data_IF_785725687380
#
_entry.id   IF_785725687380
#
_cell.length_a   1.000
_cell.length_b   1.000
_cell.length_c   1.000
_cell.angle_alpha   90.00
_cell.angle_beta   90.00
_cell.angle_gamma   90.00
#
_symmetry.space_group_name_H-M   'P 1'
#
loop_
_entity.id
_entity.type
_entity.pdbx_description
1 polymer ?
#
# COMPACT_ATOMS: atom_id res chain seq x y z
N UNK A 1 -54.73 -35.88 -12.04
CA UNK A 1 -53.73 -35.59 -11.20
C UNK A 1 -52.47 -35.33 -11.65
N UNK A 2 -51.95 -33.83 -11.93
CA UNK A 2 -51.28 -32.88 -12.69
C UNK A 2 -50.07 -32.23 -11.56
N UNK A 3 -48.99 -33.51 -11.26
CA UNK A 3 -48.25 -32.32 -10.49
C UNK A 3 -47.27 -30.94 -10.57
N UNK A 4 -47.87 -30.40 -9.94
CA UNK A 4 -47.06 -28.72 -10.64
C UNK A 4 -45.49 -28.71 -10.18
N UNK A 5 -44.51 -28.92 -11.03
CA UNK A 5 -43.14 -29.19 -10.98
C UNK A 5 -42.69 -27.91 -10.68
N UNK A 6 -42.66 -27.23 -8.80
CA UNK A 6 -42.24 -25.98 -9.45
C UNK A 6 -40.12 -25.98 -9.46
N UNK A 7 -40.55 -25.02 -10.11
CA UNK A 7 -39.21 -24.99 -10.70
C UNK A 7 -38.16 -23.78 -10.24
N UNK A 8 -37.88 -24.15 -8.98
CA UNK A 8 -36.84 -23.05 -8.43
C UNK A 8 -35.54 -22.80 -9.19
N UNK A 9 -35.95 -21.49 -9.26
CA UNK A 9 -35.46 -20.81 -10.52
C UNK A 9 -33.94 -20.18 -9.72
N UNK A 10 -32.74 -20.49 -9.35
CA UNK A 10 -31.37 -20.21 -8.46
C UNK A 10 -30.87 -19.04 -9.32
N UNK A 11 -31.43 -17.58 -8.51
CA UNK A 11 -30.57 -16.68 -9.15
C UNK A 11 -29.58 -16.72 -8.45
N UNK A 12 -28.75 -16.89 -8.99
CA UNK A 12 -26.90 -16.91 -8.00
C UNK A 12 -26.95 -14.92 -8.88
N UNK A 13 -27.27 -14.25 -7.61
CA UNK A 13 -26.51 -12.98 -7.53
C UNK A 13 -25.43 -13.10 -7.26
N UNK A 14 -24.55 -12.72 -8.37
CA UNK A 14 -23.01 -12.67 -8.22
C UNK A 14 -23.35 -11.25 -7.55
N UNK A 15 -22.68 -11.33 -6.41
CA UNK A 15 -22.70 -10.26 -5.47
C UNK A 15 -21.17 -9.40 -5.51
N UNK A 16 -21.23 -9.00 -6.04
CA UNK A 16 -19.42 -8.03 -6.31
C UNK A 16 -19.16 -7.43 -4.51
N UNK A 17 -18.93 -8.57 -4.13
CA UNK A 17 -17.67 -8.11 -2.79
C UNK A 17 -17.12 -6.48 -3.22
N UNK A 18 -17.76 -5.74 -2.57
CA UNK A 18 -17.03 -4.34 -2.73
C UNK A 18 -15.89 -4.86 -1.61
N UNK A 19 -14.75 -3.71 -2.21
CA UNK A 19 -13.90 -4.39 -1.56
C UNK A 19 -13.57 -2.54 -0.33
N UNK A 20 -13.79 -2.44 0.55
CA UNK A 20 -13.80 -1.08 1.41
C UNK A 20 -12.56 -0.97 2.06
N UNK A 21 -12.28 0.02 1.55
CA UNK A 21 -11.30 0.97 1.81
C UNK A 21 -11.00 1.77 2.52
N UNK A 22 -10.44 2.34 3.40
CA UNK A 22 -10.16 3.41 4.34
C UNK A 22 -10.12 4.99 3.33
N UNK A 23 -10.92 5.59 3.08
CA UNK A 23 -10.86 6.54 2.11
C UNK A 23 -10.09 7.33 2.61
N UNK A 24 -9.90 8.01 3.81
CA UNK A 24 -9.03 9.33 3.55
C UNK A 24 -7.73 8.90 4.72
N UNK A 25 -7.59 7.40 4.88
CA UNK A 25 -6.40 6.61 5.36
C UNK A 25 -5.43 6.84 3.92
N UNK A 26 -5.89 6.35 2.37
CA UNK A 26 -5.40 6.17 1.50
C UNK A 26 -5.15 7.63 0.81
N UNK A 27 -6.02 8.26 0.70
CA UNK A 27 -5.86 9.58 0.47
C UNK A 27 -4.36 10.46 1.39
N UNK A 28 -4.20 10.59 2.52
CA UNK A 28 -3.43 10.74 3.33
C UNK A 28 -2.17 9.74 2.88
N UNK A 29 -1.52 8.65 2.74
CA UNK A 29 -1.35 8.17 2.38
C UNK A 29 -0.90 8.35 0.65
N UNK A 30 -1.24 8.74 0.05
CA UNK A 30 -1.12 8.88 -1.46
C UNK A 30 -0.50 10.52 -1.50
N UNK A 31 -0.86 11.27 -0.83
CA UNK A 31 -0.41 12.50 -1.02
C UNK A 31 1.36 12.57 -0.80
N UNK A 32 1.52 11.53 0.50
CA UNK A 32 2.58 11.67 1.21
C UNK A 32 3.40 10.88 -0.28
N UNK A 33 3.03 10.02 -0.56
CA UNK A 33 3.57 8.98 -1.78
C UNK A 33 4.05 9.96 -2.98
N UNK A 34 3.45 10.79 -3.45
CA UNK A 34 3.53 11.71 -4.02
C UNK A 34 4.93 12.98 -3.69
N UNK A 35 4.63 13.41 -2.57
CA UNK A 35 4.93 14.32 -2.12
C UNK A 35 6.69 13.60 -2.19
N UNK A 36 7.19 12.64 -1.70
CA UNK A 36 8.34 11.81 -1.42
C UNK A 36 8.91 11.59 -2.96
N UNK A 37 8.03 10.45 -3.84
CA UNK A 37 8.36 10.49 -5.27
C UNK A 37 8.84 11.80 -6.33
N UNK A 38 8.32 12.45 -6.25
CA UNK A 38 8.49 14.06 -6.63
C UNK A 38 9.58 14.55 -6.07
N UNK A 39 9.67 14.67 -4.67
CA UNK A 39 11.05 15.13 -4.14
C UNK A 39 11.90 14.26 -4.74
N UNK A 40 12.16 13.23 -4.16
CA UNK A 40 13.45 12.16 -5.02
C UNK A 40 13.40 12.07 -6.72
N UNK A 41 12.99 12.53 -7.00
CA UNK A 41 12.84 12.71 -8.64
C UNK A 41 13.14 13.77 -8.98
N UNK A 42 12.78 15.11 -8.17
CA UNK A 42 13.35 16.55 -8.87
C UNK A 42 14.69 16.82 -8.21
N UNK A 43 15.49 16.11 -6.85
CA UNK A 43 16.45 16.38 -6.92
C UNK A 43 17.64 15.53 -7.41
N UNK A 44 17.43 14.02 -7.72
CA UNK A 44 18.45 13.77 -9.05
C UNK A 44 18.15 13.69 -10.20
N UNK A 45 17.25 14.27 -10.46
CA UNK A 45 17.26 15.35 -12.19
C UNK A 45 17.77 16.33 -11.30
N UNK A 46 18.01 17.35 -10.67
CA UNK A 46 18.64 18.65 -10.73
C UNK A 46 20.04 18.65 -10.22
N UNK A 47 20.66 16.84 -9.86
CA UNK A 47 22.31 16.88 -9.94
C UNK A 47 22.49 16.39 -11.16
N UNK A 48 21.63 15.61 -11.96
CA UNK A 48 22.07 15.21 -12.73
C UNK A 48 22.30 15.99 -14.54
N UNK A 49 21.51 17.31 -14.19
CA UNK A 49 21.70 18.53 -14.76
C UNK A 49 22.88 18.85 -14.24
N UNK A 50 23.46 19.36 -12.93
CA UNK A 50 24.33 19.59 -12.97
C UNK A 50 25.44 18.92 -13.23
N UNK A 51 25.55 17.79 -13.29
CA UNK A 51 26.72 16.92 -13.58
C UNK A 51 27.31 17.56 -14.90
N UNK A 52 26.02 16.74 -15.83
CA UNK A 52 26.38 17.37 -17.62
C UNK A 52 27.07 18.65 -18.01
N UNK A 53 27.12 19.80 -17.25
CA UNK A 53 27.50 20.96 -16.75
C UNK A 53 28.71 20.80 -16.56
N UNK A 54 28.80 19.63 -15.64
CA UNK A 54 30.83 19.87 -15.25
C UNK A 54 31.39 19.02 -15.82
N UNK A 55 30.78 18.37 -16.95
CA UNK A 55 31.27 17.24 -17.50
C UNK A 55 32.39 15.95 -17.20
N UNK A 56 31.34 15.61 -16.13
CA UNK A 56 32.11 14.96 -14.97
C UNK A 56 30.96 13.51 -15.36
N UNK A 57 31.80 12.39 -14.77
CA UNK A 57 31.24 10.70 -14.99
C UNK A 57 30.47 10.75 -13.85
N UNK A 58 28.95 11.02 -14.45
CA UNK A 58 27.80 10.36 -13.58
C UNK A 58 27.43 9.32 -12.93
N UNK A 59 27.40 9.35 -12.09
CA UNK A 59 26.87 8.16 -11.06
C UNK A 59 25.52 7.31 -11.31
N UNK A 60 25.58 6.78 -11.25
CA UNK A 60 24.42 5.64 -11.72
C UNK A 60 23.39 5.68 -10.92
N UNK A 61 23.81 6.33 -9.70
CA UNK A 61 22.94 6.20 -8.64
C UNK A 61 21.73 7.76 -8.80
N UNK A 62 22.12 8.57 -9.35
CA UNK A 62 21.48 10.06 -10.70
C UNK A 62 20.54 9.56 -11.15
N UNK A 63 20.34 8.36 -12.34
CA UNK A 63 19.38 8.14 -13.45
C UNK A 63 18.70 6.87 -12.45
N UNK A 64 19.42 6.02 -11.40
CA UNK A 64 18.62 5.02 -10.66
C UNK A 64 17.13 6.24 -10.10
N UNK A 65 17.96 6.96 -9.05
CA UNK A 65 16.66 8.12 -8.42
C UNK A 65 15.61 8.27 -9.47
N UNK A 66 15.63 8.74 -10.44
CA UNK A 66 15.28 9.64 -11.52
C UNK A 66 14.09 8.34 -12.16
N UNK A 67 14.57 6.88 -12.39
CA UNK A 67 13.66 6.06 -12.84
C UNK A 67 13.08 5.14 -11.32
N UNK A 68 13.00 5.35 -10.37
CA UNK A 68 12.55 4.61 -9.40
C UNK A 68 11.41 5.98 -8.93
N UNK A 69 12.12 7.05 -8.99
CA UNK A 69 11.06 8.06 -8.64
C UNK A 69 9.91 8.16 -9.31
N UNK A 70 9.83 8.15 -11.14
CA UNK A 70 9.27 8.48 -12.51
C UNK A 70 8.24 6.82 -12.05
N UNK A 71 8.90 5.59 -11.84
CA UNK A 71 8.17 4.33 -11.92
C UNK A 71 7.10 4.62 -10.17
N UNK A 72 7.43 5.24 -9.34
CA UNK A 72 6.69 5.39 -8.11
C UNK A 72 5.35 6.11 -8.76
N UNK A 73 5.85 7.58 -9.43
CA UNK A 73 4.47 8.20 -10.00
C UNK A 73 3.71 7.69 -10.75
N UNK A 74 4.19 6.78 -11.68
CA UNK A 74 3.25 5.94 -12.49
C UNK A 74 2.55 4.99 -12.07
N UNK A 75 2.68 4.17 -10.89
CA UNK A 75 2.49 3.40 -10.12
C UNK A 75 1.01 3.94 -9.04
N UNK A 76 1.29 5.37 -8.95
CA UNK A 76 0.33 6.03 -8.25
C UNK A 76 -0.94 6.04 -8.70
N UNK A 77 -0.44 6.96 -10.28
CA UNK A 77 -1.26 7.15 -11.22
C UNK A 77 -2.00 5.87 -11.60
N UNK A 78 -1.92 4.58 -11.94
CA UNK A 78 -2.28 3.54 -12.14
C UNK A 78 -3.24 2.77 -11.07
N UNK A 79 -2.86 3.17 -9.51
CA UNK A 79 -3.39 3.06 -8.76
C UNK A 79 -4.72 3.94 -8.52
N UNK A 80 -4.81 5.28 -8.83
CA UNK A 80 -5.61 5.99 -9.32
C UNK A 80 -6.99 5.78 -10.02
N UNK A 81 -6.27 5.50 -11.51
CA UNK A 81 -7.15 4.64 -12.28
C UNK A 81 -8.51 3.58 -11.82
N UNK A 82 -7.54 2.60 -11.33
CA UNK A 82 -7.95 1.50 -10.65
C UNK A 82 -9.27 2.01 -9.61
N UNK A 83 -8.99 3.25 -8.75
CA UNK A 83 -9.86 3.31 -8.24
C UNK A 83 -11.45 3.90 -8.61
N UNK A 84 -11.13 4.44 -9.63
CA UNK A 84 -12.29 4.88 -10.66
C UNK A 84 -12.65 3.99 -11.26
N UNK A 85 -12.63 2.84 -11.49
CA UNK A 85 -13.09 1.48 -11.81
C UNK A 85 -13.47 0.69 -11.03
N UNK A 86 -13.64 1.03 -9.44
CA UNK A 86 -14.06 0.19 -8.12
C UNK A 86 -13.74 -0.96 -8.48
N UNK A 87 -12.05 -1.65 -9.20
CA UNK A 87 -11.64 -2.92 -8.97
C UNK A 87 -10.71 -2.82 -8.49
N UNK A 88 -10.51 -2.57 -7.64
CA UNK A 88 -9.21 -2.72 -6.71
C UNK A 88 -8.84 -3.84 -6.53
N UNK A 89 -7.84 -4.30 -7.35
CA UNK A 89 -7.52 -6.11 -7.43
C UNK A 89 -5.61 -5.86 -6.42
N UNK A 90 -6.27 -6.03 -5.38
CA UNK A 90 -5.70 -6.17 -3.58
C UNK A 90 -4.01 -6.87 -4.16
N UNK A 91 -3.83 -7.94 -4.60
CA UNK A 91 -2.93 -8.58 -5.56
C UNK A 91 -2.02 -7.64 -6.56
N UNK A 92 -2.25 -6.74 -7.34
CA UNK A 92 -1.20 -5.77 -7.98
C UNK A 92 -0.73 -4.52 -7.14
N UNK A 93 -1.96 -4.47 -5.86
CA UNK A 93 -1.12 -3.36 -5.18
C UNK A 93 0.02 -4.04 -4.29
N UNK A 94 -0.35 -4.85 -3.70
CA UNK A 94 0.96 -5.73 -2.83
C UNK A 94 1.92 -6.08 -3.84
N UNK A 95 1.90 -6.48 -4.70
CA UNK A 95 3.11 -6.60 -5.89
C UNK A 95 4.18 -5.70 -5.97
N UNK A 96 3.10 -4.51 -6.63
CA UNK A 96 3.45 -2.79 -6.66
C UNK A 96 4.20 -2.54 -5.50
N UNK A 97 3.62 -2.65 -4.65
CA UNK A 97 4.02 -2.09 -2.87
C UNK A 97 5.51 -2.36 -2.69
N UNK A 98 6.09 -3.77 -3.61
CA UNK A 98 7.02 -5.14 -3.10
C UNK A 98 8.24 -4.26 -3.54
N UNK A 99 7.65 -4.52 -5.16
CA UNK A 99 8.71 -4.22 -6.06
C UNK A 99 9.20 -3.02 -5.84
N UNK A 100 8.23 -1.68 -5.45
CA UNK A 100 8.73 -0.36 -5.03
C UNK A 100 9.24 -0.74 -3.64
N UNK A 101 9.32 -1.53 -2.65
CA UNK A 101 9.83 -0.81 -1.20
C UNK A 101 11.51 -1.72 -1.75
N UNK A 102 11.78 -2.71 -2.28
CA UNK A 102 12.96 -3.38 -3.18
C UNK A 102 13.92 -1.85 -3.62
N UNK A 103 13.14 -1.42 -4.32
CA UNK A 103 13.88 -0.03 -5.12
C UNK A 103 13.73 0.73 -4.08
N UNK A 104 13.24 1.03 -3.10
CA UNK A 104 13.66 2.22 -2.45
C UNK A 104 14.73 1.96 -1.29
N UNK A 105 14.75 0.48 -0.70
CA UNK A 105 16.09 -0.25 -0.01
C UNK A 105 16.97 0.41 -0.61
N UNK A 106 16.93 0.01 -2.16
CA UNK A 106 18.92 -0.26 -2.71
C UNK A 106 18.90 1.45 -3.14
N UNK A 107 17.50 2.71 -3.45
CA UNK A 107 18.58 3.98 -3.06
C UNK A 107 18.88 3.87 -2.01
N UNK A 108 17.95 3.96 -0.68
CA UNK A 108 18.44 4.18 0.59
C UNK A 108 19.88 3.62 0.57
N UNK A 109 19.83 2.62 0.39
CA UNK A 109 21.57 2.27 0.76
C UNK A 109 22.88 3.09 -0.38
N UNK A 110 22.58 3.68 -1.18
CA UNK A 110 23.25 3.97 -2.42
C UNK A 110 23.13 5.37 -1.87
N UNK A 111 22.45 5.90 -1.45
CA UNK A 111 22.22 7.20 -0.59
C UNK A 111 23.02 7.34 0.53
N UNK A 112 23.00 6.31 1.17
CA UNK A 112 23.65 6.27 2.46
C UNK A 112 24.87 6.09 2.40
N UNK A 113 25.79 5.31 1.81
CA UNK A 113 27.24 5.06 0.86
C UNK A 113 27.55 6.66 0.22
N UNK A 114 27.25 7.03 -0.43
CA UNK A 114 27.24 8.64 -1.02
C UNK A 114 27.31 9.71 0.26
N UNK A 115 26.49 9.91 1.29
CA UNK A 115 26.39 10.61 2.31
C UNK A 115 27.08 10.44 3.52
N UNK A 116 27.60 9.07 3.37
CA UNK A 116 28.72 8.62 4.68
C UNK A 116 29.72 8.13 4.71
N UNK A 117 29.92 7.72 3.35
CA UNK A 117 30.86 6.87 2.79
C UNK A 117 32.65 7.44 2.81
N UNK A 118 33.25 6.80 2.94
CA UNK A 118 34.95 7.24 3.27
C UNK A 118 34.92 7.34 1.80
N UNK A 119 34.87 7.25 0.62
CA UNK A 119 35.43 7.43 -0.52
C UNK A 119 34.40 9.15 -1.16
N UNK A 120 33.14 8.81 -0.65
CA UNK A 120 32.36 9.91 -1.07
C UNK A 120 31.60 10.69 0.07
N UNK A 121 32.56 11.36 0.90
CA UNK A 121 32.32 11.86 2.11
C UNK A 121 30.54 13.04 1.90
N UNK A 122 29.98 13.48 1.54
CA UNK A 122 29.50 14.61 1.36
C UNK A 122 29.09 15.57 2.67
N UNK A 123 29.25 13.98 3.54
CA UNK A 123 28.59 14.59 4.79
C UNK A 123 29.91 15.93 5.60
N UNK A 124 30.96 15.35 5.68
CA UNK A 124 32.19 15.63 5.86
C UNK A 124 32.15 17.25 5.11
N UNK A 125 32.42 16.70 3.62
CA UNK A 125 32.33 18.21 3.06
C UNK A 125 31.23 19.16 3.18
N UNK A 126 30.05 18.62 3.15
CA UNK A 126 29.29 19.70 4.23
C UNK A 126 29.71 20.38 5.56
N UNK A 127 29.81 19.68 6.24
CA UNK A 127 30.47 19.97 7.49
C UNK A 127 31.34 21.58 7.34
N UNK A 128 32.49 21.20 6.49
CA UNK A 128 33.87 21.95 6.13
C UNK A 128 33.52 23.13 5.22
N UNK A 129 32.32 23.04 4.43
CA UNK A 129 32.50 24.40 3.63
C UNK A 129 31.01 25.16 3.83
N UNK A 130 30.06 24.65 4.35
CA UNK A 130 28.85 24.71 5.04
C UNK A 130 28.76 25.79 6.51
N UNK A 131 29.31 24.26 7.55
CA UNK A 131 29.57 25.06 9.08
C UNK A 131 30.13 25.71 9.35
N UNK A 132 31.76 25.47 9.00
CA UNK A 132 33.10 26.00 9.06
C UNK A 132 33.60 26.96 8.54
N UNK A 133 33.01 27.52 7.70
CA UNK A 133 32.87 28.64 6.31
C UNK A 133 31.57 29.62 5.76
N UNK A 134 31.32 29.90 6.98
CA UNK A 134 29.87 31.31 6.58
C UNK A 134 30.32 32.14 5.85
N UNK A 135 29.52 32.24 4.42
CA UNK A 135 29.98 33.60 3.45
C UNK A 135 28.75 34.17 3.51
N UNK A 136 28.84 35.98 3.63
CA UNK A 136 27.67 36.71 3.67
C UNK A 136 28.15 37.61 3.00
N UNK A 137 27.02 38.35 2.38
CA UNK A 137 27.05 39.85 0.82
C UNK A 137 26.84 39.00 -0.16
N UNK A 138 26.51 40.17 -1.22
CA UNK A 138 26.58 40.44 -2.51
C UNK A 138 27.76 39.77 -3.44
N UNK A 139 28.29 38.59 -3.17
CA UNK A 139 29.91 38.18 -3.65
C UNK A 139 29.73 36.95 -4.11
N UNK A 140 29.90 36.69 -5.39
CA UNK A 140 30.51 35.21 -5.76
C UNK A 140 30.58 33.92 -5.00
N UNK A 141 31.65 34.58 -3.73
CA UNK A 141 31.64 33.54 -2.62
C UNK A 141 30.67 33.13 -1.61
N UNK A 142 29.95 34.33 -1.72
CA UNK A 142 28.31 33.79 -0.88
C UNK A 142 27.29 33.12 -1.77
N UNK A 143 27.27 33.32 -2.98
CA UNK A 143 26.47 32.82 -4.45
C UNK A 143 27.19 31.35 -4.31
N UNK A 144 28.43 30.65 -4.28
CA UNK A 144 28.92 29.45 -4.16
C UNK A 144 28.99 28.79 -2.57
N UNK A 145 28.89 29.65 -2.02
CA UNK A 145 28.31 28.79 -0.22
C UNK A 145 26.74 28.44 -0.30
N UNK A 146 25.94 29.59 -0.77
CA UNK A 146 24.61 29.01 -0.79
C UNK A 146 24.45 28.05 -2.09
N UNK A 147 24.86 27.77 -2.91
CA UNK A 147 25.05 26.26 -3.23
C UNK A 147 25.34 25.06 -3.26
N UNK A 148 26.67 25.17 -2.55
CA UNK A 148 27.51 23.85 -1.59
C UNK A 148 26.36 23.88 -0.54
N UNK A 149 25.58 24.37 0.47
CA UNK A 149 24.45 24.49 1.57
C UNK A 149 23.01 23.88 0.88
N UNK A 150 22.81 24.47 -0.55
CA UNK A 150 21.55 23.21 -0.99
C UNK A 150 22.17 22.08 -1.40
N UNK A 151 23.41 22.08 -2.07
CA UNK A 151 23.29 20.23 -2.21
C UNK A 151 23.25 19.70 -1.13
N UNK A 152 24.33 20.37 0.37
CA UNK A 152 23.99 19.63 1.73
C UNK A 152 22.46 18.98 1.85
N UNK A 153 21.64 19.86 1.46
CA UNK A 153 20.64 19.93 1.99
C UNK A 153 19.43 19.01 1.41
N UNK A 154 19.67 19.37 0.06
CA UNK A 154 19.06 18.17 -0.94
C UNK A 154 19.33 17.03 -0.79
N UNK A 155 20.69 16.38 -0.33
CA UNK A 155 21.39 15.17 -0.04
C UNK A 155 20.41 14.84 1.32
N UNK A 156 20.31 15.25 2.29
CA UNK A 156 19.46 15.17 3.58
C UNK A 156 18.47 14.94 3.28
N UNK A 157 17.48 15.80 2.86
CA UNK A 157 16.04 15.80 1.97
C UNK A 157 15.75 14.04 1.65
N UNK A 158 16.91 14.01 0.44
CA UNK A 158 16.60 12.82 -0.34
C UNK A 158 16.42 11.57 0.30
N UNK A 159 17.42 11.84 1.35
CA UNK A 159 17.81 10.46 2.34
C UNK A 159 16.65 10.48 3.61
N UNK A 160 16.33 11.07 3.76
CA UNK A 160 15.05 11.19 4.75
C UNK A 160 13.55 10.55 4.02
N UNK A 161 13.58 11.43 2.49
CA UNK A 161 12.33 10.65 1.64
C UNK A 161 12.64 9.24 1.46
N UNK A 162 13.86 8.60 1.44
CA UNK A 162 13.89 7.25 1.03
C UNK A 162 13.08 6.00 2.52
N UNK A 163 13.69 7.18 3.39
CA UNK A 163 13.03 6.33 4.64
C UNK A 163 11.54 6.47 4.59
N UNK A 164 10.85 7.35 4.76
CA UNK A 164 9.66 7.62 4.25
C UNK A 164 8.96 6.68 3.24
N UNK A 165 9.43 6.72 2.61
CA UNK A 165 8.65 5.97 1.36
C UNK A 165 9.01 4.26 1.31
N UNK A 166 10.04 3.78 2.20
CA UNK A 166 10.01 2.35 3.25
C UNK A 166 8.83 2.46 3.94
N UNK A 167 8.77 3.21 4.43
CA UNK A 167 7.64 2.76 6.13
C UNK A 167 6.56 2.88 5.21
N UNK A 168 6.25 3.89 4.38
CA UNK A 168 4.80 4.19 3.73
C UNK A 168 4.72 3.00 3.08
N UNK A 169 5.41 2.28 2.36
CA UNK A 169 5.02 1.01 1.22
C UNK A 169 5.24 -0.01 1.89
N UNK A 170 5.46 -0.26 3.28
CA UNK A 170 5.20 -1.03 4.47
C UNK A 170 3.82 -0.74 4.70
N UNK A 171 3.63 0.36 4.83
CA UNK A 171 2.18 0.59 5.69
C UNK A 171 1.12 0.16 4.61
N UNK A 172 1.40 0.38 3.15
CA UNK A 172 0.20 -0.39 1.94
C UNK A 172 0.09 -1.57 1.90
N UNK A 173 1.05 -2.29 1.90
CA UNK A 173 1.06 -4.10 2.40
C UNK A 173 0.27 -4.26 3.89
N UNK A 174 0.53 -3.96 4.45
CA UNK A 174 -0.82 -3.92 5.78
C UNK A 174 -2.25 -3.07 5.54
N UNK A 175 -2.21 -2.26 5.20
CA UNK A 175 -3.46 -1.51 4.23
C UNK A 175 -4.33 -2.94 3.19
N UNK A 176 -3.48 -3.34 2.84
CA UNK A 176 -3.96 -4.05 1.70
C UNK A 176 -4.45 -5.77 1.87
N UNK A 177 -3.44 -6.09 3.46
CA UNK A 177 -3.73 -7.71 3.95
C UNK A 177 -5.22 -7.59 4.67
N UNK A 178 -5.51 -6.09 5.26
CA UNK A 178 -6.86 -5.68 5.94
C UNK A 178 -8.11 -6.29 5.18
N UNK A 179 -7.71 -5.98 4.16
CA UNK A 179 -8.89 -5.56 3.27
C UNK A 179 -9.12 -7.28 2.78
N UNK A 180 -7.98 -7.58 2.16
CA UNK A 180 -8.53 -9.26 1.60
C UNK A 180 -9.24 -9.54 2.80
N UNK A 181 -8.63 -9.22 3.96
CA UNK A 181 -9.41 -10.23 5.07
C UNK A 181 -11.11 -10.25 5.49
N UNK A 182 -11.31 -8.80 5.04
CA UNK A 182 -12.75 -7.97 5.16
C UNK A 182 -13.48 -8.66 3.91
N UNK A 183 -13.20 -8.93 3.06
CA UNK A 183 -13.95 -9.35 1.97
C UNK A 183 -13.87 -11.40 2.57
N UNK A 184 -13.18 -11.28 2.90
CA UNK A 184 -13.40 -13.28 3.32
C UNK A 184 -14.33 -13.56 4.35
N UNK A 185 -14.29 -12.70 4.85
CA UNK A 185 -15.48 -12.44 5.75
C UNK A 185 -17.15 -12.58 5.24
N UNK A 186 -16.98 -11.18 4.44
CA UNK A 186 -18.60 -11.24 3.76
C UNK A 186 -18.45 -12.36 3.21
N UNK A 187 -17.67 -12.94 1.98
CA UNK A 187 -18.35 -13.81 1.27
C UNK A 187 -18.29 -15.35 2.19
N UNK A 188 -18.39 -15.13 3.41
CA UNK A 188 -18.28 -16.54 4.33
C UNK A 188 -19.69 -16.14 5.15
N UNK A 189 -19.88 -15.12 5.61
CA UNK A 189 -21.67 -14.69 5.41
C UNK A 189 -22.82 -14.48 5.03
N UNK A 190 -22.48 -14.27 3.85
CA UNK A 190 -23.64 -14.41 2.48
C UNK A 190 -23.71 -16.12 2.54
N UNK A 191 -22.57 -16.91 2.84
CA UNK A 191 -22.77 -18.43 2.55
C UNK A 191 -23.53 -19.13 3.59
N UNK A 192 -23.26 -18.42 4.74
CA UNK A 192 -24.13 -19.18 6.07
C UNK A 192 -25.23 -18.45 6.13
N UNK A 193 -25.69 -17.17 5.63
CA UNK A 193 -27.29 -17.03 5.21
C UNK A 193 -28.07 -17.72 4.10
N UNK A 194 -26.99 -17.92 3.00
CA UNK A 194 -28.19 -18.73 1.66
C UNK A 194 -27.92 -20.16 2.51
N UNK A 195 -27.34 -20.58 3.43
CA UNK A 195 -27.59 -21.80 3.95
C UNK A 195 -28.72 -22.09 4.88
N UNK A 196 -28.54 -20.96 5.30
CA UNK A 196 -30.24 -20.99 6.19
C UNK A 196 -31.55 -20.34 5.90
N UNK A 197 -31.65 -19.64 4.92
CA UNK A 197 -32.79 -20.01 3.52
C UNK A 197 -33.03 -21.12 2.80
N UNK A 198 -31.93 -21.74 2.88
CA UNK A 198 -32.39 -22.99 1.73
C UNK A 198 -31.11 -24.06 2.53
N UNK A 199 -31.79 -24.92 3.23
CA UNK A 199 -30.96 -26.20 3.95
C UNK A 199 -30.89 -27.54 2.97
N UNK A 200 -30.07 -27.85 3.08
CA UNK A 200 -29.49 -29.06 2.03
C UNK A 200 -30.93 -30.19 2.06
N UNK A 201 -31.70 -30.68 1.34
CA UNK A 201 -32.91 -31.80 1.38
C UNK A 201 -32.54 -32.93 2.18
N UNK A 202 -31.26 -33.06 2.90
CA UNK A 202 -30.28 -33.94 3.75
C UNK A 202 -30.67 -33.61 5.44
N UNK A 203 -30.51 -32.19 5.50
CA UNK A 203 -30.97 -31.45 7.05
C UNK A 203 -31.89 -31.57 7.19
N UNK A 204 -33.13 -31.42 6.20
CA UNK A 204 -34.52 -31.75 6.97
C UNK A 204 -35.15 -32.71 6.92
N UNK A 205 -34.19 -33.86 6.48
CA UNK A 205 -34.65 -35.43 7.07
C UNK A 205 -33.92 -35.88 8.51
N UNK A 206 -33.21 -35.11 8.95
CA UNK A 206 -32.71 -35.14 10.33
C UNK A 206 -33.40 -34.48 11.44
N UNK A 207 -33.99 -33.81 10.96
CA UNK A 207 -34.84 -32.96 11.77
C UNK A 207 -36.36 -33.56 12.21
N UNK A 208 -36.93 -33.91 10.82
CA UNK A 208 -37.76 -34.65 10.64
C UNK A 208 -37.58 -36.49 11.53
N UNK A 209 -36.87 -37.05 11.18
CA UNK A 209 -36.29 -38.68 11.88
C UNK A 209 -35.96 -38.22 13.64
N UNK A 210 -35.87 -37.30 14.28
CA UNK A 210 -35.38 -36.87 15.90
C UNK A 210 -36.51 -36.86 16.29
N UNK A 211 -37.87 -36.53 15.49
CA UNK A 211 -39.51 -36.23 16.36
C UNK A 211 -39.64 -37.64 16.48
N UNK A 212 -39.73 -38.31 15.40
CA UNK A 212 -40.33 -39.61 15.05
C UNK A 212 -39.74 -40.96 16.18
N UNK A 213 -38.31 -40.54 17.21
CA UNK A 213 -37.99 -41.72 17.87
C UNK A 213 -38.45 -41.64 19.26
N UNK A 214 -39.62 -40.71 19.80
CA UNK A 214 -40.00 -40.28 21.10
C UNK A 214 -41.74 -40.30 21.01
N UNK A 215 -42.19 -41.34 20.93
CA UNK A 215 -43.73 -41.94 20.50
C UNK A 215 -44.15 -42.97 20.37
N UNK A 216 -43.45 -43.48 21.88
CA UNK A 216 -43.91 -44.89 22.48
C UNK A 216 -44.58 -44.72 24.02
N UNK A 217 -45.23 -45.20 24.73
CA UNK A 217 -45.88 -45.30 25.66
C UNK A 217 -45.51 -44.29 27.01
N UNK A 218 -47.66 -43.80 26.90
CA UNK A 218 -48.10 -43.72 28.19
C UNK A 218 -47.98 -42.68 29.68
N UNK A 219 -49.15 -42.36 29.73
CA UNK A 219 -48.91 -42.11 31.34
C UNK A 219 -48.91 -40.53 31.62
N UNK A 220 -50.35 -39.88 32.49
CA UNK A 220 -50.07 -39.11 33.39
C UNK A 220 -49.08 -38.35 33.83
N UNK A 221 -49.01 -37.07 33.87
CA UNK A 221 -49.15 -36.28 35.35
C UNK A 221 -49.18 -34.58 35.32
N UNK A 222 -50.21 -34.31 35.67
CA UNK A 222 -49.94 -33.06 35.76
C UNK A 222 -49.99 -32.67 37.18
N UNK A 223 -48.96 -32.30 37.48
CA UNK A 223 -48.62 -32.07 39.33
C UNK A 223 -47.74 -30.12 38.90
N UNK A 224 -48.86 -29.39 39.37
CA UNK A 224 -48.38 -27.79 39.05
C UNK A 224 -47.65 -27.66 40.71
N UNK A 225 -46.87 -27.66 40.95
CA UNK A 225 -46.18 -26.99 42.45
C UNK A 225 -45.46 -25.15 41.90
N UNK A 226 -46.47 -24.27 43.37
CA UNK A 226 -45.73 -23.26 43.44
C UNK A 226 -44.44 -23.14 44.38
#
# INVERSE_FOLDING_TARGET
MARSASRSTRYYTTQTVQYVWPTQQLLGWRFVMYATAGTILGVFAAFYIAQQQLRLGIPWIFPYGITVGALTIIFLFIMEALITQRTLLPGLVTLGAFILLVLYIAGLIETALQLFGSASNVNENCQTFVTNQPSSGVSLATFAFLQQRSICQSWQAVFAFWIVGVIFLIWLMILASQSDTTVHKESRRVRETEYHDNPPAEAVTRGVTRDRSNGRTGGNAYTWRA
#
